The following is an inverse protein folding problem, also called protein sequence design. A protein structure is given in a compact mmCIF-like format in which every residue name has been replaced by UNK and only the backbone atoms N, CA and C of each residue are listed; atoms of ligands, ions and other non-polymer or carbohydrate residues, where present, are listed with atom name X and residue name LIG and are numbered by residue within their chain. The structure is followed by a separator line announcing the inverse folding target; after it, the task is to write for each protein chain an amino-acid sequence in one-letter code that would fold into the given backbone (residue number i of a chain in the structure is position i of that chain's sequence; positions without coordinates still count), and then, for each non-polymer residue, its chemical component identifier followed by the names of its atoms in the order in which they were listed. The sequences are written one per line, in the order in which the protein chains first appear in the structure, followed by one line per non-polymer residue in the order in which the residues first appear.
data_IF_326115691858
#
_entry.id   IF_326115691858
#
_cell.length_a   1.000
_cell.length_b   1.000
_cell.length_c   1.000
_cell.angle_alpha   90.00
_cell.angle_beta   90.00
_cell.angle_gamma   90.00
#
_symmetry.space_group_name_H-M   'P 1'
#
loop_
_entity.id
_entity.type
_entity.pdbx_description
1 polymer ?
#
# COMPACT_ATOMS: atom_id res chain seq x y z
N UNK A 1 -25.04 -43.64 38.45
CA UNK A 1 -24.29 -42.71 38.47
C UNK A 1 -24.64 -41.67 39.14
N UNK A 2 -24.06 -41.04 39.72
CA UNK A 2 -24.74 -40.06 41.09
C UNK A 2 -25.17 -38.94 40.71
N UNK A 3 -26.09 -38.14 40.61
CA UNK A 3 -25.95 -36.50 40.10
C UNK A 3 -25.38 -35.74 41.03
N UNK A 4 -24.32 -35.71 42.13
CA UNK A 4 -23.26 -35.09 42.39
C UNK A 4 -21.95 -34.88 42.02
N UNK A 5 -22.11 -36.16 40.71
CA UNK A 5 -20.73 -36.27 39.93
C UNK A 5 -21.11 -35.25 38.93
N UNK A 6 -22.09 -35.01 38.19
CA UNK A 6 -21.94 -34.16 36.64
C UNK A 6 -22.41 -32.75 37.40
N UNK A 7 -22.64 -32.02 38.23
CA UNK A 7 -22.49 -30.98 38.72
C UNK A 7 -20.95 -30.73 38.83
N UNK A 8 -19.63 -31.40 39.32
CA UNK A 8 -18.73 -31.01 39.91
C UNK A 8 -17.73 -30.79 38.62
N UNK A 9 -18.07 -31.47 37.46
CA UNK A 9 -17.51 -32.08 36.42
C UNK A 9 -18.45 -30.65 35.48
N UNK A 10 -19.29 -29.88 35.57
CA UNK A 10 -20.09 -28.57 34.58
C UNK A 10 -19.21 -27.43 35.41
N UNK A 11 -18.51 -27.45 36.49
CA UNK A 11 -18.19 -26.27 37.40
C UNK A 11 -16.65 -26.49 36.58
N UNK A 12 -15.93 -27.91 36.81
CA UNK A 12 -14.32 -27.68 36.43
C UNK A 12 -14.49 -27.42 34.75
N UNK A 13 -15.62 -27.46 33.56
CA UNK A 13 -15.48 -27.32 32.48
C UNK A 13 -15.75 -25.59 31.82
N UNK A 14 -16.40 -24.73 32.73
CA UNK A 14 -16.91 -23.39 33.01
C UNK A 14 -14.82 -23.36 33.76
N UNK A 15 -14.44 -23.45 34.44
CA UNK A 15 -13.32 -22.99 35.24
C UNK A 15 -12.15 -23.12 34.14
N UNK A 16 -12.34 -24.06 33.39
CA UNK A 16 -11.27 -24.17 31.46
C UNK A 16 -11.56 -23.13 30.56
N UNK A 17 -12.88 -22.70 30.71
CA UNK A 17 -13.08 -22.08 29.95
C UNK A 17 -12.15 -20.32 30.62
N UNK A 18 -10.55 -20.72 30.87
CA UNK A 18 -9.77 -19.10 31.05
C UNK A 18 -10.21 -18.66 29.33
N UNK A 19 -10.18 -17.37 29.32
CA UNK A 19 -10.60 -16.67 28.30
C UNK A 19 -8.76 -16.43 27.77
N UNK A 20 -8.69 -17.07 26.90
CA UNK A 20 -7.85 -17.38 25.71
C UNK A 20 -8.61 -15.59 25.34
N UNK A 21 -8.66 -14.52 26.11
CA UNK A 21 -7.85 -13.58 25.66
C UNK A 21 -6.73 -13.48 25.85
N UNK A 22 -6.39 -13.56 24.48
CA UNK A 22 -5.12 -12.83 24.17
C UNK A 22 -5.45 -11.23 24.10
N UNK A 23 -5.18 -10.68 24.96
CA UNK A 23 -5.18 -9.23 24.71
C UNK A 23 -4.25 -9.16 24.44
N UNK A 24 -4.41 -8.37 23.07
CA UNK A 24 -3.32 -8.60 21.84
C UNK A 24 -1.94 -7.60 22.85
N UNK A 25 -0.77 -7.61 23.29
CA UNK A 25 -0.32 -7.00 23.90
C UNK A 25 0.37 -5.80 23.61
N UNK A 26 0.03 -4.65 23.88
CA UNK A 26 -0.09 -3.59 23.18
C UNK A 26 1.37 -3.19 23.36
N UNK A 27 1.89 -2.69 22.21
CA UNK A 27 3.23 -2.76 22.21
C UNK A 27 3.83 -2.40 23.33
N UNK A 28 3.43 -0.69 23.16
CA UNK A 28 3.67 0.75 24.26
C UNK A 28 3.44 0.61 25.10
N UNK A 29 1.95 -0.59 26.23
CA UNK A 29 1.96 -0.45 27.21
C UNK A 29 2.02 -1.80 28.17
N UNK A 30 2.82 -2.85 27.31
CA UNK A 30 3.71 -3.58 27.77
C UNK A 30 4.71 -3.61 28.42
N UNK A 31 4.80 -3.42 29.89
CA UNK A 31 5.88 -3.30 30.79
C UNK A 31 7.58 -4.33 30.14
N UNK A 32 7.30 -4.94 29.63
CA UNK A 32 8.61 -5.44 29.01
C UNK A 32 9.00 -4.61 27.37
N UNK A 33 8.12 -3.94 27.21
CA UNK A 33 9.09 -2.94 25.98
C UNK A 33 9.35 -1.54 27.01
N UNK A 34 8.40 -1.32 27.41
CA UNK A 34 8.23 0.37 28.11
C UNK A 34 8.43 -0.12 30.07
N UNK A 35 9.51 -0.57 30.46
CA UNK A 35 9.51 -0.29 32.04
C UNK A 35 9.02 0.31 33.11
N UNK A 36 8.86 1.32 32.55
CA UNK A 36 8.23 2.36 33.36
C UNK A 36 6.93 3.12 32.98
N UNK A 37 6.47 2.06 31.88
CA UNK A 37 5.22 2.15 31.54
C UNK A 37 4.73 3.57 30.71
N UNK A 38 3.37 4.41 31.37
CA UNK A 38 2.84 5.58 30.45
C UNK A 38 3.82 6.58 31.02
N UNK A 39 4.70 6.71 31.77
CA UNK A 39 5.38 7.63 32.33
C UNK A 39 6.85 7.70 31.00
N UNK A 40 7.00 6.31 30.31
CA UNK A 40 7.97 6.38 29.50
C UNK A 40 7.38 7.54 28.49
N UNK A 41 6.66 7.29 27.70
CA UNK A 41 6.09 8.66 26.52
C UNK A 41 5.91 10.03 27.45
N UNK A 42 4.93 9.91 28.82
CA UNK A 42 4.02 11.04 29.37
C UNK A 42 5.20 11.73 30.19
N UNK A 43 6.27 11.78 30.61
CA UNK A 43 7.22 12.29 31.27
C UNK A 43 8.16 13.31 30.37
N UNK A 44 7.56 15.00 30.59
CA UNK A 44 7.74 15.65 30.39
C UNK A 44 7.76 16.02 28.89
N UNK A 45 6.59 15.68 28.34
CA UNK A 45 6.18 15.43 27.04
C UNK A 45 4.23 15.96 26.51
N UNK A 46 4.08 16.59 25.57
CA UNK A 46 2.85 16.82 25.93
C UNK A 46 2.55 16.10 24.00
N UNK A 47 1.85 15.22 24.50
CA UNK A 47 0.94 14.14 23.34
C UNK A 47 -0.33 14.74 22.94
N UNK A 48 -0.56 16.01 23.72
CA UNK A 48 -2.25 16.47 23.36
C UNK A 48 -2.51 16.91 22.15
N UNK A 49 -1.49 17.47 21.24
CA UNK A 49 -2.01 17.68 19.90
C UNK A 49 -1.76 16.97 19.22
N UNK A 50 -1.14 15.54 19.36
CA UNK A 50 -0.78 14.39 18.38
C UNK A 50 0.48 14.56 17.62
N UNK A 51 0.93 15.84 17.50
CA UNK A 51 2.44 16.40 17.45
C UNK A 51 3.77 15.74 18.00
N UNK A 52 3.56 14.29 18.28
CA UNK A 52 4.27 13.71 18.97
C UNK A 52 5.40 13.34 18.61
N UNK A 53 5.99 13.15 17.00
CA UNK A 53 6.92 12.75 16.30
C UNK A 53 8.40 12.79 17.02
N UNK A 54 9.18 13.76 17.65
CA UNK A 54 9.68 13.62 18.45
C UNK A 54 10.33 12.66 19.40
N UNK A 55 9.05 12.37 19.92
CA UNK A 55 8.89 11.25 21.08
C UNK A 55 9.00 9.84 20.63
N UNK A 56 8.42 9.69 19.37
CA UNK A 56 8.35 8.59 18.55
C UNK A 56 9.80 7.89 18.10
N UNK A 57 10.61 9.08 17.65
CA UNK A 57 11.86 8.81 17.21
C UNK A 57 12.96 8.49 18.16
N UNK A 58 12.81 9.21 19.15
CA UNK A 58 13.64 8.76 20.48
C UNK A 58 13.76 7.46 20.33
N UNK A 59 12.89 6.18 20.47
CA UNK A 59 13.12 5.30 20.10
C UNK A 59 13.23 4.54 18.80
N UNK A 60 12.13 4.89 17.77
CA UNK A 60 12.39 4.44 16.38
C UNK A 60 13.16 4.87 15.86
N UNK A 61 13.83 5.72 15.91
CA UNK A 61 14.72 6.27 15.19
C UNK A 61 16.17 6.11 15.23
N UNK A 62 17.39 6.52 15.12
CA UNK A 62 18.23 6.73 15.13
C UNK A 62 18.75 5.71 17.05
N UNK A 63 19.19 4.53 16.83
CA UNK A 63 19.24 3.18 17.76
C UNK A 63 20.35 3.33 18.64
N UNK A 64 20.92 4.82 18.40
CA UNK A 64 21.82 5.10 19.76
C UNK A 64 20.93 5.75 20.85
N UNK A 65 19.91 6.86 20.13
CA UNK A 65 19.30 7.23 21.44
C UNK A 65 18.86 6.35 22.56
N UNK A 66 18.42 5.13 22.21
CA UNK A 66 17.85 4.43 23.31
C UNK A 66 18.91 3.79 24.48
N UNK A 67 20.18 4.42 24.15
CA UNK A 67 21.21 4.20 25.31
C UNK A 67 21.82 5.40 25.64
N UNK A 68 21.19 6.55 25.01
CA UNK A 68 22.06 7.87 25.26
C UNK A 68 20.89 8.68 26.20
N UNK A 69 21.04 9.84 27.22
CA UNK A 69 20.40 10.48 28.02
C UNK A 69 19.49 11.52 27.20
N UNK A 70 18.15 11.36 27.54
CA UNK A 70 17.46 11.88 26.69
C UNK A 70 16.27 12.99 27.54
N UNK A 71 16.44 14.59 27.35
CA UNK A 71 15.69 15.53 28.08
C UNK A 71 14.00 14.95 28.70
N UNK A 72 13.88 14.04 27.03
CA UNK A 72 11.59 14.05 27.66
C UNK A 72 11.80 12.95 27.44
N UNK A 73 12.55 11.83 28.08
CA UNK A 73 12.68 11.21 28.55
C UNK A 73 12.58 10.54 29.93
N UNK A 74 12.43 9.48 31.02
CA UNK A 74 12.88 9.30 32.42
C UNK A 74 13.76 8.30 32.18
N UNK A 75 15.26 7.81 32.84
CA UNK A 75 15.98 7.12 33.00
C UNK A 75 15.98 5.80 32.97
N UNK A 76 16.22 4.96 32.21
CA UNK A 76 16.21 3.67 31.69
C UNK A 76 14.77 3.45 31.45
N UNK A 77 14.32 4.42 30.70
CA UNK A 77 13.04 4.27 29.95
C UNK A 77 12.95 3.05 28.95
N UNK A 78 13.96 2.77 28.05
CA UNK A 78 14.10 1.62 27.79
C UNK A 78 14.66 0.43 28.18
N UNK A 79 14.60 -1.01 27.77
CA UNK A 79 15.31 -2.21 28.13
C UNK A 79 16.22 -2.29 27.80
N UNK A 80 17.54 -2.40 29.03
CA UNK A 80 18.86 -2.72 27.96
C UNK A 80 19.09 -3.65 27.30
N UNK A 81 19.85 -3.69 25.91
CA UNK A 81 19.77 -4.93 24.89
C UNK A 81 18.53 -4.53 23.66
N UNK A 82 17.62 -3.50 24.00
CA UNK A 82 15.92 -3.31 23.06
C UNK A 82 16.71 -2.67 21.76
N UNK A 83 16.44 -3.74 20.42
CA UNK A 83 17.06 -3.26 19.27
C UNK A 83 15.68 -2.88 18.28
N UNK A 84 15.56 -1.47 17.55
CA UNK A 84 14.83 -1.19 16.90
C UNK A 84 15.80 -0.57 15.42
N UNK A 85 14.84 -0.57 14.30
CA UNK A 85 14.92 -0.07 13.12
C UNK A 85 14.91 1.32 13.82
N UNK A 86 16.21 1.99 12.42
CA UNK A 86 16.12 3.47 12.37
C UNK A 86 14.88 3.79 11.40
N UNK A 87 13.90 3.91 11.73
CA UNK A 87 12.60 4.46 10.87
C UNK A 87 13.19 5.62 10.63
N UNK A 88 13.83 6.98 11.29
CA UNK A 88 13.98 8.39 10.73
C UNK A 88 14.85 8.44 9.82
N UNK A 89 16.05 7.15 9.30
CA UNK A 89 16.35 7.27 8.08
C UNK A 89 15.51 7.02 7.01
N UNK A 90 14.53 6.28 7.00
CA UNK A 90 13.66 6.01 6.41
C UNK A 90 13.02 7.94 5.52
N UNK A 91 12.55 8.90 6.50
CA UNK A 91 12.27 10.02 6.46
C UNK A 91 13.21 11.36 6.08
N UNK A 92 14.45 10.46 5.12
CA UNK A 92 15.45 11.20 4.98
C UNK A 92 15.68 10.98 3.73
N UNK A 93 15.06 10.29 3.26
CA UNK A 93 14.70 9.74 1.20
C UNK A 93 13.95 10.58 0.88
N UNK A 94 14.36 10.81 -0.69
CA UNK A 94 13.59 11.69 -1.64
C UNK A 94 11.79 11.62 -1.70
N UNK A 95 12.01 10.25 -1.18
CA UNK A 95 10.33 10.38 -1.81
C UNK A 95 9.85 9.61 -0.43
N UNK A 96 8.85 10.32 0.58
CA UNK A 96 8.72 9.81 2.17
C UNK A 96 7.17 10.86 1.88
N UNK A 97 6.16 10.05 3.33
CA UNK A 97 5.00 10.50 3.69
C UNK A 97 6.25 11.82 5.02
N UNK A 98 4.74 13.12 4.55
CA UNK A 98 5.47 14.28 5.11
C UNK A 98 5.73 14.23 6.61
N UNK A 99 6.25 13.34 7.30
CA UNK A 99 5.87 13.39 8.72
C UNK A 99 6.59 14.28 9.40
N UNK A 100 7.32 14.71 9.15
CA UNK A 100 8.42 15.87 9.71
C UNK A 100 8.97 17.32 8.90
N UNK A 101 7.92 16.88 7.78
CA UNK A 101 7.98 18.42 6.74
C UNK A 101 7.28 19.73 7.40
N UNK A 102 6.13 19.34 8.11
CA UNK A 102 5.51 20.12 8.58
C UNK A 102 4.53 20.03 10.06
N UNK A 103 5.83 20.14 10.76
CA UNK A 103 5.50 19.60 12.48
C UNK A 103 4.77 20.74 13.29
N UNK A 104 3.52 20.32 13.60
CA UNK A 104 2.74 20.84 14.54
C UNK A 104 1.23 21.08 13.90
N UNK A 105 1.14 20.81 13.16
CA UNK A 105 0.15 21.12 12.04
C UNK A 105 -1.55 19.84 12.35
N UNK A 106 -0.88 18.29 13.29
CA UNK A 106 -1.92 17.89 13.05
C UNK A 106 -2.83 18.16 14.97
N UNK A 107 -3.63 18.16 14.62
CA UNK A 107 -5.10 18.27 15.48
C UNK A 107 -5.87 16.88 15.89
N UNK A 108 -5.89 16.96 17.09
CA UNK A 108 -6.61 15.61 17.83
C UNK A 108 -8.10 15.62 17.18
N UNK A 109 -8.87 16.53 16.28
CA UNK A 109 -10.15 16.38 16.37
C UNK A 109 -10.02 16.55 14.71
N UNK A 110 -8.98 16.24 13.59
CA UNK A 110 -8.92 16.54 12.74
C UNK A 110 -10.06 15.58 11.63
N UNK A 111 -10.73 16.11 10.97
CA UNK A 111 -11.92 15.27 9.77
C UNK A 111 -10.79 14.11 8.81
N UNK A 112 -11.10 13.46 8.77
CA UNK A 112 -10.48 12.24 7.73
C UNK A 112 -11.12 11.61 6.97
N UNK A 113 -11.35 11.46 5.91
CA UNK A 113 -10.28 12.27 4.84
C UNK A 113 -11.26 13.74 5.09
N UNK A 114 -9.91 14.77 4.23
CA UNK A 114 -10.12 16.00 4.50
C UNK A 114 -10.94 16.50 3.88
N UNK A 115 -12.07 17.43 4.03
CA UNK A 115 -13.03 17.68 3.63
C UNK A 115 -12.87 19.61 3.23
N UNK A 116 -11.59 20.22 3.42
CA UNK A 116 -11.66 21.52 3.05
C UNK A 116 -10.00 21.22 1.80
N UNK A 117 -10.57 21.89 0.41
CA UNK A 117 -9.35 21.45 0.00
C UNK A 117 -8.20 22.85 0.32
N UNK A 118 -7.88 23.46 0.91
CA UNK A 118 -7.13 24.50 1.04
C UNK A 118 -6.43 24.23 1.81
N UNK A 119 -6.57 23.05 2.69
CA UNK A 119 -5.87 22.51 4.11
C UNK A 119 -4.53 21.87 3.49
N UNK A 120 -3.42 22.18 4.11
CA UNK A 120 -2.15 21.78 3.75
C UNK A 120 -2.44 20.22 4.43
N UNK A 121 -1.63 19.42 3.23
CA UNK A 121 -1.61 18.22 3.35
C UNK A 121 -0.06 17.95 4.60
N UNK A 122 -0.39 16.93 5.47
CA UNK A 122 0.44 16.65 6.53
C UNK A 122 0.36 15.03 6.50
N UNK A 123 1.12 14.92 7.58
CA UNK A 123 0.86 13.43 7.96
C UNK A 123 1.73 13.40 9.51
N UNK A 124 1.63 12.91 10.33
CA UNK A 124 2.39 12.14 11.48
C UNK A 124 2.09 10.94 12.06
N UNK A 125 2.81 10.27 12.87
CA UNK A 125 2.87 8.96 13.58
C UNK A 125 1.59 8.60 13.75
N UNK A 126 0.60 9.79 14.48
CA UNK A 126 -0.50 9.12 15.24
C UNK A 126 -1.41 8.94 14.30
N UNK A 127 -1.29 9.28 13.11
CA UNK A 127 -2.37 9.17 11.87
C UNK A 127 -2.52 7.90 11.55
N UNK A 128 -1.81 6.95 11.39
CA UNK A 128 -1.31 5.70 11.19
C UNK A 128 -1.40 4.86 12.12
N UNK A 129 -0.57 4.93 13.10
CA UNK A 129 -0.44 4.34 14.32
C UNK A 129 -0.70 4.64 15.75
N UNK A 130 -1.67 4.01 16.54
CA UNK A 130 -2.05 4.55 17.67
C UNK A 130 -1.31 4.31 18.85
N UNK A 131 -0.71 4.87 19.51
CA UNK A 131 0.67 4.59 20.50
C UNK A 131 -0.01 3.33 21.43
N UNK A 132 -1.06 3.47 21.91
CA UNK A 132 -1.78 2.64 23.08
C UNK A 132 -2.49 1.59 22.39
N UNK A 133 -2.68 1.43 21.48
CA UNK A 133 -3.12 0.25 20.54
C UNK A 133 -2.88 -0.57 19.44
N UNK A 134 -1.58 -0.24 18.98
CA UNK A 134 -0.64 -0.47 17.78
C UNK A 134 0.10 -1.75 18.97
N UNK A 135 0.05 -3.06 18.33
CA UNK A 135 0.56 -4.44 18.38
C UNK A 135 1.30 -5.02 17.49
N UNK A 136 2.11 -6.08 17.50
CA UNK A 136 3.32 -6.39 16.57
C UNK A 136 1.98 -6.97 15.28
N UNK A 137 0.91 -7.81 15.49
CA UNK A 137 0.27 -8.50 14.73
C UNK A 137 -0.99 -7.10 14.51
N UNK A 138 -1.28 -6.19 14.75
CA UNK A 138 -2.47 -4.89 14.59
C UNK A 138 -1.83 -3.25 14.98
N UNK A 139 -1.54 -3.22 13.73
CA UNK A 139 -0.44 -2.14 13.61
C UNK A 139 -1.19 -1.01 12.97
N UNK A 140 -2.69 -1.00 13.48
CA UNK A 140 -3.47 -0.18 12.72
C UNK A 140 -4.60 -0.10 14.41
N UNK A 141 -4.34 -0.90 15.49
CA UNK A 141 -5.46 -1.29 15.99
C UNK A 141 -5.55 0.33 16.48
N UNK A 142 -7.02 0.90 16.69
CA UNK A 142 -7.07 2.20 17.47
C UNK A 142 -7.10 3.56 16.41
N UNK A 143 -7.22 3.03 14.96
CA UNK A 143 -7.18 3.93 14.33
C UNK A 143 -8.16 3.93 13.77
N UNK A 144 -9.25 4.62 13.32
CA UNK A 144 -10.65 4.82 12.96
C UNK A 144 -10.51 5.54 11.69
N UNK A 145 -11.55 5.08 10.51
CA UNK A 145 -12.01 5.34 9.38
C UNK A 145 -13.58 6.30 9.44
N UNK A 146 -14.03 7.06 8.55
CA UNK A 146 -15.03 7.19 8.70
C UNK A 146 -15.69 6.22 7.38
N UNK A 147 -17.02 6.02 8.45
CA UNK A 147 -17.40 5.25 7.40
C UNK A 147 -18.99 6.03 6.60
N UNK A 148 -19.85 5.19 6.22
CA UNK A 148 -21.08 6.22 5.81
C UNK A 148 -21.52 6.46 6.84
N UNK A 149 -22.07 8.44 6.42
CA UNK A 149 -22.65 9.17 6.91
C UNK A 149 -21.29 9.56 8.23
N UNK A 150 -21.93 9.70 9.61
CA UNK A 150 -20.98 10.25 10.70
C UNK A 150 -20.45 9.37 11.53
N UNK A 151 -20.98 7.91 11.22
CA UNK A 151 -20.35 6.61 12.28
C UNK A 151 -18.75 6.39 11.58
N UNK A 152 -18.09 6.16 12.87
CA UNK A 152 -16.51 6.08 12.98
C UNK A 152 -16.46 4.65 13.36
N UNK A 153 -15.51 3.86 12.52
CA UNK A 153 -15.81 2.30 12.28
C UNK A 153 -13.64 2.17 12.80
N UNK A 154 -13.50 0.38 13.01
CA UNK A 154 -11.87 0.67 13.37
C UNK A 154 -11.57 0.13 11.95
N UNK A 155 -10.25 0.08 11.79
CA UNK A 155 -9.39 0.03 10.41
C UNK A 155 -9.33 -1.65 10.59
N UNK A 156 -9.33 -2.55 9.38
CA UNK A 156 -9.59 -3.64 9.70
C UNK A 156 -7.95 -4.20 8.87
N UNK A 157 -7.99 -3.33 6.97
CA UNK A 157 -6.97 -3.74 5.95
C UNK A 157 -6.24 -2.35 5.97
N UNK A 158 -5.19 -2.77 5.53
CA UNK A 158 -4.30 -1.23 5.22
C UNK A 158 -4.73 -0.30 4.25
N UNK A 159 -5.37 -0.27 3.21
CA UNK A 159 -5.85 0.31 2.11
C UNK A 159 -6.69 1.36 3.19
N UNK A 160 -7.99 0.94 4.17
CA UNK A 160 -9.13 1.52 4.70
C UNK A 160 -7.51 2.87 5.66
N UNK A 161 -6.79 2.78 5.99
CA UNK A 161 -6.10 3.84 6.17
C UNK A 161 -5.89 5.10 4.79
N UNK A 162 -4.95 3.69 4.22
CA UNK A 162 -4.51 4.87 3.03
C UNK A 162 -5.35 5.54 2.30
N UNK A 163 -7.07 5.25 2.10
CA UNK A 163 -7.77 5.63 1.99
C UNK A 163 -8.16 7.17 2.30
N UNK A 164 -7.68 6.88 3.75
CA UNK A 164 -7.90 8.85 4.24
C UNK A 164 -7.35 9.71 4.30
N UNK A 165 -6.50 9.71 3.00
CA UNK A 165 -5.49 10.71 2.11
C UNK A 165 -5.36 10.49 0.93
N UNK A 166 -5.75 9.01 0.34
CA UNK A 166 -5.43 9.03 -1.01
C UNK A 166 -6.62 8.36 -2.06
N UNK A 167 -7.62 8.90 -1.13
CA UNK A 167 -8.93 8.43 -1.61
C UNK A 167 -9.68 9.92 -2.52
N UNK A 168 -10.76 10.09 -1.29
CA UNK A 168 -11.90 11.03 -1.95
C UNK A 168 -11.55 12.75 -1.00
N UNK A 169 -10.20 12.65 -0.25
CA UNK A 169 -9.56 13.79 0.32
C UNK A 169 -9.67 15.47 -0.50
N UNK A 170 -10.47 16.20 -0.56
CA UNK A 170 -10.71 17.33 -1.02
C UNK A 170 -9.61 18.08 -1.17
N UNK A 171 -8.42 17.87 -0.19
CA UNK A 171 -6.85 18.23 -0.99
C UNK A 171 -6.62 17.45 -1.43
N UNK A 172 -6.80 16.73 -2.31
CA UNK A 172 -5.92 15.25 -3.23
C UNK A 172 -5.36 16.17 -4.07
N UNK A 173 -4.03 16.40 -4.38
CA UNK A 173 -3.78 17.12 -5.33
C UNK A 173 -3.90 16.64 -6.71
N UNK A 174 -3.81 17.75 -7.87
CA UNK A 174 -4.79 17.52 -9.08
C UNK A 174 -4.13 16.17 -9.91
N UNK A 175 -3.03 15.85 -9.73
CA UNK A 175 -2.03 15.15 -10.96
C UNK A 175 -2.18 13.38 -9.85
N UNK A 176 -2.67 13.43 -8.58
CA UNK A 176 -3.12 12.25 -8.55
C UNK A 176 -4.98 11.76 -8.46
N UNK A 177 -5.40 10.60 -8.92
CA UNK A 177 -6.42 9.95 -8.45
C UNK A 177 -7.12 9.30 -7.39
N UNK A 178 -8.36 9.25 -7.34
CA UNK A 178 -9.09 8.52 -6.21
C UNK A 178 -8.39 7.14 -6.38
N UNK A 179 -7.60 6.78 -5.13
CA UNK A 179 -7.14 5.08 -5.67
C UNK A 179 -8.31 4.18 -5.30
N UNK A 180 -9.59 4.70 -3.64
CA UNK A 180 -10.40 3.74 -4.03
C UNK A 180 -11.35 3.72 -5.02
N UNK A 181 -11.56 4.35 -5.87
CA UNK A 181 -12.39 4.78 -7.14
C UNK A 181 -11.41 3.36 -7.97
N UNK A 182 -10.10 3.26 -8.21
CA UNK A 182 -9.18 2.58 -9.00
C UNK A 182 -9.49 1.22 -8.80
N UNK A 183 -9.68 0.69 -7.28
CA UNK A 183 -9.01 -0.43 -6.75
C UNK A 183 -10.26 -0.98 -6.22
N UNK A 184 -11.62 -0.09 -6.56
CA UNK A 184 -13.14 -1.05 -6.30
C UNK A 184 -13.01 -2.18 -6.74
N UNK A 185 -13.54 -2.81 -6.05
CA UNK A 185 -13.81 -4.61 -6.70
C UNK A 185 -15.45 -4.61 -7.94
N UNK A 186 -16.16 -3.61 -7.75
CA UNK A 186 -16.42 -3.16 -8.90
C UNK A 186 -16.04 -2.97 -10.11
N UNK A 187 -14.91 -2.32 -10.66
CA UNK A 187 -14.30 -2.26 -11.75
C UNK A 187 -14.27 -3.00 -12.54
N UNK A 188 -14.08 -2.96 -13.87
CA UNK A 188 -13.90 -3.99 -14.76
C UNK A 188 -12.32 -4.82 -14.50
N UNK A 189 -11.23 -3.88 -14.25
CA UNK A 189 -9.66 -4.52 -13.53
C UNK A 189 -9.32 -3.56 -12.87
N UNK A 190 -8.36 -4.53 -11.41
CA UNK A 190 -7.63 -3.87 -10.53
C UNK A 190 -6.67 -4.91 -9.96
N UNK A 191 -5.84 -4.20 -9.39
CA UNK A 191 -4.84 -4.98 -9.06
C UNK A 191 -5.57 -5.30 -7.30
N UNK A 192 -4.98 -6.78 -6.82
CA UNK A 192 -6.45 -7.29 -5.95
C UNK A 192 -5.49 -6.28 -4.16
N UNK A 193 -5.91 -5.35 -4.03
CA UNK A 193 -6.02 -4.86 -2.68
C UNK A 193 -7.12 -5.03 -1.93
N UNK A 194 -8.22 -4.64 -2.47
CA UNK A 194 -9.83 -4.41 -1.57
C UNK A 194 -10.29 -5.97 -1.88
N UNK A 195 -9.90 -7.07 -2.85
CA UNK A 195 -10.66 -7.98 -2.79
C UNK A 195 -9.85 -8.54 -3.95
N UNK A 196 -10.24 -10.36 -4.44
CA UNK A 196 -9.58 -10.88 -5.33
C UNK A 196 -9.89 -10.45 -6.86
N UNK A 197 -8.93 -10.14 -7.95
CA UNK A 197 -9.08 -9.58 -9.19
C UNK A 197 -10.00 -10.56 -9.58
N UNK A 198 -10.46 -10.12 -10.94
CA UNK A 198 -12.13 -10.40 -11.54
C UNK A 198 -11.37 -11.42 -13.25
N UNK A 199 -10.00 -10.74 -13.32
CA UNK A 199 -9.78 -12.26 -14.29
C UNK A 199 -9.96 -12.84 -14.46
N UNK A 200 -9.99 -14.45 -15.00
CA UNK A 200 -9.91 -16.11 -15.01
C UNK A 200 -8.63 -16.49 -15.17
N UNK A 201 -8.22 -15.62 -15.91
CA UNK A 201 -6.62 -15.83 -15.80
C UNK A 201 -5.62 -15.16 -15.66
N UNK A 202 -4.67 -14.69 -15.39
CA UNK A 202 -3.23 -13.74 -15.74
C UNK A 202 -2.01 -14.95 -16.11
N UNK A 203 -2.08 -14.76 -17.12
CA UNK A 203 -0.16 -15.87 -17.67
C UNK A 203 0.69 -15.56 -16.79
N UNK A 204 1.04 -14.35 -16.95
CA UNK A 204 2.17 -14.05 -16.59
C UNK A 204 2.22 -14.17 -14.68
N UNK A 205 1.71 -14.25 -14.09
CA UNK A 205 1.56 -14.74 -12.45
C UNK A 205 2.77 -15.37 -12.28
N UNK A 206 3.47 -15.50 -11.13
CA UNK A 206 4.75 -15.79 -10.38
C UNK A 206 3.98 -16.93 -9.56
N UNK A 207 4.87 -17.76 -8.87
CA UNK A 207 4.19 -18.41 -7.68
C UNK A 207 4.73 -17.61 -6.55
N UNK A 208 4.09 -17.48 -5.29
CA UNK A 208 2.57 -18.27 -4.82
C UNK A 208 1.46 -17.14 -5.76
N UNK A 209 1.69 -16.14 -6.31
CA UNK A 209 0.50 -15.14 -6.74
C UNK A 209 -0.46 -16.04 -7.65
N UNK A 210 -1.90 -16.02 -7.76
CA UNK A 210 -3.17 -16.11 -8.24
C UNK A 210 -4.21 -15.19 -8.38
N UNK A 211 -4.95 -15.38 -9.42
CA UNK A 211 -6.27 -14.89 -9.66
C UNK A 211 -7.26 -15.32 -8.70
N UNK A 212 -7.22 -16.44 -7.83
CA UNK A 212 -8.28 -16.94 -6.70
C UNK A 212 -7.39 -17.99 -6.14
N UNK A 213 -7.63 -17.52 -4.79
CA UNK A 213 -7.06 -18.54 -3.77
C UNK A 213 -7.61 -19.71 -3.96
N UNK A 214 -6.86 -21.10 -4.49
CA UNK A 214 -7.46 -22.29 -4.53
C UNK A 214 -6.62 -22.83 -3.29
N UNK A 215 -5.69 -22.63 -3.08
CA UNK A 215 -4.49 -23.00 -1.68
C UNK A 215 -4.09 -22.49 -0.30
N UNK A 216 -4.06 -22.37 0.20
CA UNK A 216 -3.23 -21.84 1.90
C UNK A 216 -2.35 -21.18 1.47
N UNK A 217 -1.35 -21.20 0.56
CA UNK A 217 -0.19 -20.98 0.04
C UNK A 217 -0.13 -19.83 -1.12
N UNK A 218 -1.27 -19.72 -1.78
CA UNK A 218 -1.66 -18.48 -2.46
C UNK A 218 -2.64 -17.61 -2.47
N UNK A 219 -1.63 -16.49 -3.03
CA UNK A 219 -1.65 -15.03 -2.75
C UNK A 219 -2.73 -14.27 -4.19
N UNK A 220 -3.82 -14.03 -3.58
CA UNK A 220 -4.78 -13.99 -4.30
C UNK A 220 -5.15 -12.36 -4.09
N UNK A 221 -4.45 -11.61 -3.10
CA UNK A 221 -4.62 -10.27 -2.59
C UNK A 221 -3.40 -9.90 -2.17
N UNK A 222 -3.01 -8.71 -1.41
CA UNK A 222 -2.48 -8.00 -1.40
C UNK A 222 -2.00 -6.41 -0.62
N UNK A 223 -1.56 -6.48 -0.11
CA UNK A 223 -1.97 -4.82 1.11
C UNK A 223 -1.03 -3.95 0.05
N UNK A 224 -1.28 -2.23 -0.06
CA UNK A 224 -0.76 -1.27 -0.51
C UNK A 224 0.89 -1.22 0.22
N UNK A 225 1.12 -2.11 0.99
CA UNK A 225 2.52 -1.80 0.93
C UNK A 225 2.88 -3.21 0.87
N UNK A 226 3.01 -3.94 -0.18
CA UNK A 226 3.79 -4.65 -1.26
C UNK A 226 4.18 -4.11 -2.38
N UNK A 227 3.28 -2.73 -2.82
CA UNK A 227 4.24 -1.91 -3.75
C UNK A 227 5.21 -0.80 -3.17
N UNK A 228 3.95 -0.50 -1.90
CA UNK A 228 4.52 0.81 -1.26
C UNK A 228 5.51 0.80 -0.02
N UNK A 229 6.41 1.29 0.18
CA UNK A 229 7.59 1.13 1.51
C UNK A 229 8.61 1.19 0.85
N UNK A 230 9.50 0.64 2.01
CA UNK A 230 11.00 1.03 1.90
C UNK A 230 11.79 0.12 0.42
N UNK A 231 12.28 0.85 0.05
CA UNK A 231 13.42 -0.29 -1.03
C UNK A 231 14.50 -0.45 -0.71
N UNK A 232 14.56 -0.49 0.31
CA UNK A 232 15.92 -1.57 1.52
C UNK A 232 15.33 -2.38 2.29
N UNK A 233 15.31 -4.11 1.44
CA UNK A 233 14.60 -4.81 2.05
C UNK A 233 15.08 -5.34 4.19
N UNK A 234 16.20 -4.52 4.45
CA UNK A 234 16.25 -5.23 5.35
C UNK A 234 16.07 -3.71 6.60
N UNK A 235 15.73 -2.64 5.73
CA UNK A 235 14.96 -1.73 6.50
C UNK A 235 13.84 -1.92 7.12
N UNK A 236 13.23 -0.49 8.10
CA UNK A 236 12.01 -0.51 8.76
C UNK A 236 10.93 -0.90 7.73
N UNK A 237 10.25 -1.86 7.56
CA UNK A 237 8.46 -1.72 6.76
C UNK A 237 7.86 -0.87 6.43
N UNK A 238 7.08 -0.57 6.03
CA UNK A 238 5.87 0.28 5.75
C UNK A 238 6.33 1.43 4.73
N UNK A 239 4.92 2.37 4.49
CA UNK A 239 5.66 3.75 3.65
C UNK A 239 6.04 4.88 4.32
N UNK A 240 7.10 4.67 4.78
CA UNK A 240 7.63 5.83 5.55
C UNK A 240 8.20 6.65 4.10
N UNK A 241 9.47 5.80 3.95
CA UNK A 241 10.22 6.25 2.47
C UNK A 241 10.45 5.47 1.41
N UNK A 242 11.22 5.97 0.25
CA UNK A 242 11.83 5.05 -0.43
C UNK A 242 12.60 5.97 -1.44
N UNK A 243 14.05 5.63 -1.89
CA UNK A 243 14.59 5.86 -3.04
C UNK A 243 13.64 6.23 -4.47
N UNK A 244 12.53 5.60 -4.72
CA UNK A 244 11.65 5.36 -5.98
C UNK A 244 10.85 6.01 -5.97
N UNK A 245 10.22 6.70 -6.74
CA UNK A 245 9.14 7.92 -6.40
C UNK A 245 8.07 6.59 -6.07
N UNK A 246 6.95 7.74 -5.68
CA UNK A 246 5.50 7.30 -5.22
C UNK A 246 5.79 6.57 -3.99
N UNK A 247 7.06 6.42 -3.53
CA UNK A 247 7.41 5.72 -2.50
C UNK A 247 7.07 4.12 -2.23
N UNK A 248 7.76 3.98 -3.60
CA UNK A 248 7.82 2.28 -4.17
C UNK A 248 9.36 1.78 -3.87
N UNK A 249 8.54 0.29 -3.49
CA UNK A 249 9.67 -1.19 -2.70
C UNK A 249 10.50 -1.18 -4.42
N UNK A 250 10.42 -0.96 -4.87
CA UNK A 250 11.36 -1.47 -6.36
C UNK A 250 10.91 -0.48 -7.53
N UNK A 251 11.91 -0.21 -8.36
CA UNK A 251 11.84 0.68 -9.39
C UNK A 251 10.84 0.33 -10.16
N UNK A 252 9.99 1.47 -10.85
CA UNK A 252 9.26 1.51 -11.93
C UNK A 252 9.12 2.32 -12.55
N UNK A 253 9.58 2.36 -14.36
CA UNK A 253 9.96 3.34 -14.92
C UNK A 253 8.09 4.14 -15.56
N UNK A 254 8.12 4.76 -15.37
CA UNK A 254 6.70 5.32 -16.06
C UNK A 254 6.53 6.04 -17.58
N UNK A 255 7.68 6.45 -17.65
CA UNK A 255 8.43 7.12 -19.20
C UNK A 255 8.37 6.04 -20.26
N UNK A 256 7.65 6.39 -21.11
CA UNK A 256 8.18 5.75 -22.56
C UNK A 256 9.44 6.07 -23.11
N UNK A 257 10.07 5.50 -24.20
CA UNK A 257 11.21 5.42 -24.88
C UNK A 257 12.17 5.68 -23.51
N UNK A 258 12.39 4.57 -22.89
CA UNK A 258 13.43 4.01 -21.86
C UNK A 258 13.76 2.86 -22.14
N UNK A 259 14.92 2.14 -22.33
CA UNK A 259 15.12 0.82 -22.21
C UNK A 259 14.07 -0.23 -20.97
N UNK A 260 13.53 -1.58 -21.57
CA UNK A 260 12.92 -2.26 -20.84
C UNK A 260 14.39 -3.37 -20.39
N UNK A 261 14.57 -3.41 -18.87
CA UNK A 261 14.88 -3.92 -18.39
C UNK A 261 14.27 -5.04 -17.10
N UNK A 262 14.92 -5.85 -16.26
CA UNK A 262 14.57 -6.21 -14.85
C UNK A 262 14.64 -5.16 -13.89
N UNK A 263 15.56 -4.07 -14.10
CA UNK A 263 15.55 -3.10 -13.25
C UNK A 263 14.43 -1.93 -13.12
N UNK A 264 14.30 -1.86 -14.91
CA UNK A 264 13.56 -1.01 -15.07
C UNK A 264 11.90 -1.01 -14.77
N UNK A 265 11.58 -2.14 -14.66
CA UNK A 265 10.25 -2.70 -14.28
C UNK A 265 10.24 -3.69 -13.31
N UNK A 266 11.15 -3.86 -12.45
CA UNK A 266 11.44 -4.63 -11.08
C UNK A 266 10.27 -4.54 -10.34
N UNK A 267 9.31 -3.59 -10.26
CA UNK A 267 8.33 -3.70 -9.21
C UNK A 267 7.18 -4.62 -9.86
N UNK A 268 7.05 -4.61 -11.11
CA UNK A 268 5.74 -4.90 -11.94
C UNK A 268 6.56 -6.47 -11.79
N UNK A 269 7.38 -6.74 -11.65
CA UNK A 269 8.44 -8.29 -11.86
C UNK A 269 8.41 -9.25 -10.92
N UNK A 270 7.99 -8.70 -9.57
CA UNK A 270 7.46 -9.19 -8.37
C UNK A 270 6.80 -10.26 -8.22
N UNK A 271 5.53 -9.58 -9.02
CA UNK A 271 4.37 -10.55 -9.86
C UNK A 271 4.41 -11.42 -10.76
N UNK A 272 4.93 -10.47 -11.79
CA UNK A 272 4.85 -11.04 -13.00
C UNK A 272 5.78 -11.54 -13.88
N UNK A 273 6.07 -12.88 -14.22
CA UNK A 273 7.13 -13.30 -15.13
C UNK A 273 7.20 -12.77 -16.22
N UNK A 274 8.62 -12.06 -16.49
CA UNK A 274 9.16 -10.66 -17.45
C UNK A 274 9.44 -11.85 -19.00
N UNK A 275 9.91 -13.02 -18.92
CA UNK A 275 9.97 -13.76 -20.13
C UNK A 275 8.57 -14.29 -20.60
N UNK A 276 7.52 -14.35 -19.66
CA UNK A 276 5.88 -14.65 -20.02
C UNK A 276 5.50 -13.40 -21.15
N UNK A 277 5.71 -12.20 -20.29
CA UNK A 277 5.53 -10.70 -20.80
C UNK A 277 6.22 -10.99 -22.54
N UNK A 278 7.39 -11.04 -22.76
CA UNK A 278 8.36 -10.45 -23.67
C UNK A 278 7.98 -11.60 -24.74
N UNK A 279 7.75 -13.02 -24.23
CA UNK A 279 7.07 -13.84 -25.02
C UNK A 279 5.52 -13.79 -25.67
N UNK A 280 5.13 -12.98 -25.81
CA UNK A 280 4.13 -12.22 -26.33
C UNK A 280 2.63 -13.28 -26.03
N UNK A 281 2.55 -13.68 -24.38
CA UNK A 281 2.32 -15.31 -24.10
C UNK A 281 0.55 -14.32 -24.15
N UNK A 282 0.28 -13.40 -23.39
CA UNK A 282 -0.77 -12.79 -23.16
C UNK A 282 -1.28 -11.53 -24.07
N UNK A 283 -0.89 -11.02 -24.72
CA UNK A 283 -1.15 -10.48 -25.80
C UNK A 283 -0.39 -10.26 -27.40
N UNK A 284 -0.42 -10.41 -28.25
CA UNK A 284 -0.15 -10.55 -29.22
C UNK A 284 1.09 -9.54 -29.77
N UNK A 285 2.08 -9.26 -29.84
CA UNK A 285 3.21 -7.80 -29.90
C UNK A 285 3.32 -7.27 -28.88
N UNK A 286 2.95 -8.20 -27.65
CA UNK A 286 3.52 -6.97 -26.30
C UNK A 286 4.79 -6.71 -26.14
N UNK A 287 6.05 -7.36 -26.66
CA UNK A 287 7.18 -7.39 -26.61
C UNK A 287 7.79 -6.51 -27.60
N UNK A 288 6.78 -6.25 -28.95
CA UNK A 288 7.13 -5.41 -29.81
C UNK A 288 6.69 -3.81 -29.38
N UNK A 289 5.81 -3.70 -28.40
CA UNK A 289 5.15 -2.54 -27.98
C UNK A 289 6.27 -1.69 -26.61
N UNK A 290 6.32 -2.94 -25.79
CA UNK A 290 7.41 -2.60 -24.79
C UNK A 290 8.83 -2.37 -25.10
N UNK A 291 9.62 -3.42 -25.91
CA UNK A 291 10.88 -3.07 -26.60
C UNK A 291 11.34 -2.22 -27.58
N UNK A 292 10.27 -1.87 -28.38
CA UNK A 292 10.00 -0.62 -29.46
C UNK A 292 10.65 -1.60 -30.99
N UNK A 293 10.68 -0.51 -31.71
CA UNK A 293 11.58 -0.63 -32.67
C UNK A 293 12.56 -0.24 -33.44
N UNK A 294 13.93 -0.71 -33.67
CA UNK A 294 15.19 -0.32 -34.05
C UNK A 294 14.80 0.34 -35.22
N UNK A 295 14.23 -0.26 -36.26
CA UNK A 295 14.01 0.09 -37.65
C UNK A 295 13.02 1.77 -37.38
N UNK A 296 12.52 1.98 -36.54
CA UNK A 296 11.89 3.67 -36.50
C UNK A 296 12.96 4.62 -35.35
N UNK A 297 13.65 3.56 -34.93
CA UNK A 297 14.08 5.02 -33.57
C UNK A 297 13.21 4.90 -31.97
N UNK A 298 11.69 4.23 -32.35
CA UNK A 298 10.79 4.58 -31.80
C UNK A 298 11.52 3.35 -30.53
N UNK A 299 11.78 3.99 -28.82
CA UNK A 299 11.76 3.01 -27.75
C UNK A 299 10.75 2.59 -27.70
N UNK A 300 10.89 2.36 -26.31
CA UNK A 300 9.73 0.98 -25.77
C UNK A 300 8.83 2.43 -25.19
N UNK A 301 7.30 1.25 -25.49
CA UNK A 301 6.17 2.08 -24.54
C UNK A 301 6.11 1.63 -23.25
N UNK A 302 5.81 2.19 -22.33
CA UNK A 302 6.15 2.44 -20.87
C UNK A 302 4.85 1.11 -20.71
N UNK A 303 5.11 0.52 -19.22
CA UNK A 303 3.75 -0.36 -18.76
C UNK A 303 2.54 0.76 -18.57
N UNK A 304 2.79 2.21 -18.12
CA UNK A 304 1.85 2.75 -17.82
C UNK A 304 1.24 3.69 -19.23
N UNK A 305 1.93 3.59 -20.42
CA UNK A 305 0.84 4.23 -21.25
C UNK A 305 -0.37 3.33 -21.45
N UNK A 306 -0.42 1.99 -21.49
CA UNK A 306 -1.71 1.35 -21.70
C UNK A 306 -1.96 0.61 -20.52
N UNK A 307 -1.44 0.58 -19.08
CA UNK A 307 -2.02 -0.03 -17.98
C UNK A 307 -1.99 0.95 -16.96
N UNK A 308 -2.95 0.65 -16.11
CA UNK A 308 -3.11 0.96 -14.54
C UNK A 308 -2.08 0.38 -13.69
N UNK A 309 -1.53 0.90 -13.18
CA UNK A 309 -1.31 0.26 -11.87
C UNK A 309 -1.88 -0.24 -10.83
N UNK A 310 -3.01 0.80 -10.40
CA UNK A 310 -4.01 0.22 -9.48
C UNK A 310 -5.01 -0.57 -10.40
N UNK A 311 -5.97 0.39 -11.20
CA UNK A 311 -7.16 -0.62 -11.55
C UNK A 311 -7.64 0.63 -12.97
N UNK A 312 -8.35 0.30 -13.72
CA UNK A 312 -9.64 0.61 -15.02
C UNK A 312 -10.59 0.65 -14.68
N UNK A 313 -11.26 1.60 -14.68
CA UNK A 313 -12.96 1.60 -14.57
C UNK A 313 -13.64 1.37 -15.79
N UNK A 314 -12.60 1.50 -16.97
CA UNK A 314 -13.87 1.19 -18.22
C UNK A 314 -13.02 -0.12 -18.78
N UNK A 315 -11.83 -0.98 -18.93
CA UNK A 315 -11.50 -1.78 -19.03
C UNK A 315 -11.23 -3.05 -18.61
N UNK A 316 -10.93 -4.20 -18.88
CA UNK A 316 -10.36 -5.35 -18.27
C UNK A 316 -8.77 -5.46 -18.92
N UNK A 317 -7.99 -6.17 -18.09
CA UNK A 317 -6.68 -6.06 -18.31
C UNK A 317 -5.95 -4.51 -17.67
N UNK A 318 -6.60 -4.12 -16.83
CA UNK A 318 -5.67 -2.84 -16.51
C UNK A 318 -5.74 -1.79 -17.17
N UNK A 319 -6.37 -2.40 -18.72
CA UNK A 319 -6.17 -0.91 -19.55
C UNK A 319 -6.50 0.03 -19.22
N UNK A 320 -5.96 1.22 -19.33
CA UNK A 320 -5.84 2.91 -18.72
C UNK A 320 -5.31 3.41 -20.20
N UNK A 321 -5.24 4.21 -20.74
CA UNK A 321 -4.50 4.90 -21.61
C UNK A 321 -3.75 6.13 -21.32
N UNK A 322 -2.68 6.18 -21.26
CA UNK A 322 -2.26 7.22 -20.77
C UNK A 322 -2.37 8.57 -21.90
N UNK A 323 -3.27 9.78 -21.79
CA UNK A 323 -3.69 10.61 -22.94
C UNK A 323 -2.46 11.59 -23.12
N UNK A 324 -1.36 11.58 -22.40
CA UNK A 324 0.05 12.50 -22.53
C UNK A 324 0.55 11.56 -23.87
N UNK A 325 0.12 10.00 -24.23
CA UNK A 325 1.09 9.21 -25.72
C UNK A 325 -0.10 9.08 -26.04
N UNK A 326 -0.96 8.34 -25.56
CA UNK A 326 -2.13 8.26 -26.71
C UNK A 326 -3.31 8.59 -26.69
N UNK A 327 -3.57 8.84 -28.41
CA UNK A 327 -4.72 10.10 -28.73
C UNK A 327 -5.69 9.20 -29.21
N UNK A 328 -6.32 10.00 -30.10
CA UNK A 328 -7.99 9.49 -30.59
C UNK A 328 -7.04 9.06 -32.22
N UNK A 329 -7.76 7.95 -32.80
CA UNK A 329 -7.07 7.29 -33.90
C UNK A 329 -7.40 8.30 -35.23
N UNK A 330 -7.33 7.88 -36.52
CA UNK A 330 -7.63 8.95 -37.47
C UNK A 330 -9.16 8.25 -37.88
N UNK A 331 -10.41 8.07 -37.23
CA UNK A 331 -11.46 8.05 -36.98
C UNK A 331 -11.99 8.91 -35.71
N UNK A 332 -11.35 9.53 -35.05
CA UNK A 332 -11.68 10.15 -33.75
C UNK A 332 -12.13 8.93 -32.78
N UNK A 333 -11.28 7.81 -32.54
CA UNK A 333 -12.22 6.78 -31.75
C UNK A 333 -10.77 6.74 -30.82
N UNK A 334 -10.51 6.46 -29.11
CA UNK A 334 -10.07 6.19 -28.47
C UNK A 334 -10.75 5.13 -27.35
N UNK A 335 -10.59 4.01 -27.60
CA UNK A 335 -11.06 2.37 -26.82
C UNK A 335 -10.31 1.58 -27.55
N UNK A 336 -10.39 0.75 -26.28
CA UNK A 336 -10.39 -1.02 -26.62
C UNK A 336 -11.44 -1.93 -26.38
N UNK A 337 -11.58 -3.12 -27.40
CA UNK A 337 -12.55 -4.02 -27.41
C UNK A 337 -12.15 -5.30 -27.18
N UNK A 338 -12.26 -6.05 -26.10
CA UNK A 338 -12.22 -7.16 -25.72
C UNK A 338 -12.98 -8.07 -26.81
N UNK A 339 -12.20 -9.07 -27.42
CA UNK A 339 -12.68 -9.66 -28.57
C UNK A 339 -12.94 -11.53 -28.29
N UNK A 340 -12.26 -11.95 -26.64
CA UNK A 340 -11.87 -13.28 -26.24
C UNK A 340 -11.43 -13.55 -25.32
N UNK A 341 -12.10 -13.70 -23.84
CA UNK A 341 -11.23 -13.52 -22.99
C UNK A 341 -10.30 -14.67 -23.05
N UNK A 342 -10.39 -15.94 -23.51
CA UNK A 342 -9.40 -17.24 -23.47
C UNK A 342 -8.51 -17.06 -24.02
N UNK A 343 -8.67 -16.38 -25.36
CA UNK A 343 -7.47 -16.24 -26.57
C UNK A 343 -6.91 -15.22 -26.16
N UNK A 344 -7.21 -14.20 -24.83
CA UNK A 344 -6.72 -12.81 -24.80
C UNK A 344 -6.48 -12.02 -25.83
N UNK A 345 -7.68 -11.88 -26.52
CA UNK A 345 -7.60 -11.24 -27.90
C UNK A 345 -8.30 -10.10 -27.46
N UNK A 346 -8.31 -8.54 -28.54
CA UNK A 346 -8.78 -7.48 -28.17
C UNK A 346 -8.42 -6.30 -29.51
N UNK A 347 -9.26 -5.51 -29.75
CA UNK A 347 -8.85 -4.68 -30.42
C UNK A 347 -8.95 -3.11 -30.15
N UNK A 348 -7.57 -2.40 -30.56
CA UNK A 348 -7.41 -1.06 -30.17
C UNK A 348 -7.78 -0.35 -31.27
N UNK A 349 -8.49 0.73 -30.78
CA UNK A 349 -9.22 1.78 -31.55
C UNK A 349 -7.93 3.69 -30.81
N UNK A 350 -6.78 3.99 -31.47
CA UNK A 350 -6.05 4.43 -30.96
C UNK A 350 -4.89 4.82 -32.11
N UNK A 351 -4.21 6.16 -31.42
CA UNK A 351 -3.06 6.58 -32.28
C UNK A 351 -1.89 6.53 -31.23
N UNK A 352 -0.69 5.95 -31.62
CA UNK A 352 0.22 5.99 -31.05
C UNK A 352 1.51 5.75 -31.32
N UNK A 353 2.34 6.48 -30.69
CA UNK A 353 4.15 6.43 -31.40
C UNK A 353 3.89 6.11 -33.22
N UNK A 354 3.68 7.26 -33.49
CA UNK A 354 2.64 7.88 -35.04
C UNK A 354 2.06 6.50 -35.94
N UNK A 355 1.70 5.51 -35.45
CA UNK A 355 0.78 4.40 -35.77
C UNK A 355 -0.84 4.49 -35.77
N UNK A 356 -1.86 4.32 -36.70
CA UNK A 356 -3.00 4.58 -36.46
C UNK A 356 -3.53 3.30 -36.41
N UNK A 357 -4.23 2.70 -34.65
CA UNK A 357 -4.78 1.50 -34.76
C UNK A 357 -6.20 1.98 -34.95
N UNK A 358 -6.65 0.72 -36.09
CA UNK A 358 -7.98 1.39 -36.39
C UNK A 358 -8.87 0.70 -37.14
N UNK A 359 -8.98 -0.55 -36.67
CA UNK A 359 -8.69 -1.61 -35.42
C UNK A 359 -7.75 -2.03 -35.78
N UNK A 360 -6.43 -2.08 -34.95
CA UNK A 360 -5.54 -3.50 -35.04
C UNK A 360 -6.02 -4.75 -34.28
N UNK A 361 -6.02 -5.55 -34.48
CA UNK A 361 -5.89 -6.97 -33.64
C UNK A 361 -5.41 -7.59 -32.85
N UNK A 362 -5.00 -7.86 -31.44
CA UNK A 362 -3.77 -8.50 -31.13
C UNK A 362 -4.72 -9.62 -30.55
#
# INVERSE_FOLDING_TARGET
MNLKTLSVAFLILIALISFSGHAMAQAHIDKRNLPLGCATCHFKSNLKSGGGAAVCITCHGDPRRLYSPQKNMPKGFAPAGMRLKNIEAEFAKTYRHPVFDLPGRHRSNEVLPETDPKMLRHAECVDCHHPHMVGKNSKFAGIRRRASGSQSTDIMHEYELCYRCHAESANLPGRYTNKKAELTTTNPSFHPVEGEGRNLAVVSLVRPYREKKAAQEDISTFSCSACHGSDDPSGPKGPHGSRYEHILVDNYYSKDNQPESPFAYALCYRCHNRSSILANESFRYHSLHILGTGRLNTGGTSCHTCHSAHGSQEYRYLIKFNPEIVTLNSKGLLKFVEKGSYKFSGECYLSCHGVDHNPKSY
#
